data_IF_821569497650
#
_entry.id   IF_821569497650
#
_cell.length_a   1.000
_cell.length_b   1.000
_cell.length_c   1.000
_cell.angle_alpha   90.00
_cell.angle_beta   90.00
_cell.angle_gamma   90.00
#
_symmetry.space_group_name_H-M   'P 1'
#
loop_
_entity.id
_entity.type
_entity.pdbx_description
1 polymer ?
#
# COMPACT_ATOMS: atom_id res chain seq x y z
N UNK A 1 16.42 13.88 -11.33
CA UNK A 1 17.63 13.38 -11.42
C UNK A 1 17.87 12.29 -9.82
N UNK A 2 18.45 11.45 -9.15
CA UNK A 2 18.83 10.94 -8.53
C UNK A 2 20.28 10.85 -7.79
N UNK A 3 20.22 10.62 -6.67
CA UNK A 3 22.07 10.54 -6.00
C UNK A 3 22.14 8.85 -6.22
N UNK A 4 23.62 9.52 -6.44
CA UNK A 4 23.96 7.62 -6.38
C UNK A 4 25.17 7.59 -6.11
N UNK A 5 25.45 6.33 -4.67
CA UNK A 5 26.56 5.97 -4.16
C UNK A 5 27.50 4.85 -4.96
N UNK A 6 28.51 5.37 -5.01
CA UNK A 6 29.59 4.86 -5.56
C UNK A 6 30.67 3.85 -4.40
N UNK A 7 31.02 2.32 -4.81
CA UNK A 7 31.78 2.10 -3.94
C UNK A 7 32.44 0.87 -4.28
N UNK A 8 33.57 0.49 -3.78
CA UNK A 8 33.92 -0.86 -4.17
C UNK A 8 33.64 -2.21 -3.12
N UNK A 9 33.19 -3.18 -3.38
CA UNK A 9 32.88 -4.29 -2.90
C UNK A 9 33.85 -5.58 -3.38
N UNK A 10 34.60 -6.27 -2.67
CA UNK A 10 34.99 -7.26 -2.38
C UNK A 10 36.18 -7.30 -4.67
N UNK A 11 36.85 -6.43 -4.59
CA UNK A 11 37.27 -5.98 -5.66
C UNK A 11 36.46 -5.54 -6.90
N UNK A 12 35.08 -5.88 -6.80
CA UNK A 12 34.13 -4.90 -7.67
C UNK A 12 33.87 -3.63 -7.26
N UNK A 13 33.97 -2.35 -8.20
CA UNK A 13 32.74 -1.27 -8.30
C UNK A 13 31.26 -1.48 -8.50
N UNK A 14 30.28 -1.02 -7.69
CA UNK A 14 29.44 -0.70 -7.61
C UNK A 14 29.21 0.79 -7.76
N UNK A 15 27.81 1.19 -8.30
CA UNK A 15 26.99 2.09 -8.09
C UNK A 15 26.01 2.00 -8.11
N UNK A 16 25.10 2.50 -6.36
CA UNK A 16 23.62 2.11 -6.28
C UNK A 16 22.83 3.72 -6.51
N UNK A 17 21.73 3.44 -6.99
CA UNK A 17 20.95 4.01 -6.60
C UNK A 17 20.20 4.77 -5.44
N UNK A 18 20.28 5.97 -4.71
CA UNK A 18 20.17 6.13 -2.87
C UNK A 18 18.57 6.02 -3.48
N UNK A 19 17.85 5.23 -2.34
CA UNK A 19 16.51 5.50 -2.38
C UNK A 19 15.93 6.47 -1.27
N UNK A 20 16.45 7.99 -2.03
CA UNK A 20 16.34 8.92 -0.80
C UNK A 20 15.81 10.51 -1.30
N UNK A 21 15.46 11.10 -1.21
CA UNK A 21 15.02 12.22 -2.05
C UNK A 21 16.20 12.99 -2.67
N UNK A 22 16.09 13.76 -3.80
CA UNK A 22 17.62 13.85 -4.65
C UNK A 22 17.67 15.23 -3.55
N UNK A 23 19.51 14.74 -3.55
CA UNK A 23 20.43 15.58 -2.73
C UNK A 23 21.13 16.39 -3.83
N UNK A 24 21.49 17.58 -3.42
CA UNK A 24 22.29 18.98 -4.01
C UNK A 24 23.32 19.18 -3.34
N UNK A 25 23.94 18.84 -2.72
CA UNK A 25 25.19 18.57 -2.46
C UNK A 25 25.26 17.99 -1.32
N UNK A 26 26.48 17.19 -0.76
CA UNK A 26 26.65 15.87 -0.14
C UNK A 26 28.67 16.49 0.83
N UNK A 27 28.31 15.92 1.74
CA UNK A 27 29.98 15.67 2.65
C UNK A 27 29.72 14.76 3.54
N UNK A 28 30.90 14.07 4.24
CA UNK A 28 31.19 13.37 4.77
C UNK A 28 30.48 13.85 6.50
N UNK A 29 30.29 12.95 7.34
CA UNK A 29 30.28 13.49 8.74
C UNK A 29 30.13 12.31 9.52
N UNK A 30 30.40 12.41 10.85
CA UNK A 30 31.42 12.01 11.89
C UNK A 30 30.66 12.30 12.96
N UNK A 31 29.80 11.69 13.93
CA UNK A 31 29.39 12.13 15.30
C UNK A 31 29.39 11.10 16.00
N UNK A 32 29.16 11.13 17.63
CA UNK A 32 28.76 9.72 18.68
C UNK A 32 27.51 9.89 18.02
N UNK A 33 26.70 10.23 17.91
CA UNK A 33 25.09 10.31 16.93
C UNK A 33 25.05 9.29 15.91
N UNK A 34 26.37 9.19 15.14
CA UNK A 34 26.54 8.66 13.78
C UNK A 34 27.68 8.31 13.25
N UNK A 35 28.65 7.56 13.83
CA UNK A 35 29.47 6.89 13.32
C UNK A 35 30.34 7.02 11.83
N UNK A 36 29.21 6.71 10.99
CA UNK A 36 29.78 6.81 9.31
C UNK A 36 28.43 7.23 9.05
N UNK A 37 28.43 8.73 8.72
CA UNK A 37 27.47 8.78 7.33
C UNK A 37 28.02 10.11 6.62
N UNK A 38 26.93 11.08 5.96
CA UNK A 38 27.02 12.42 5.00
C UNK A 38 25.59 12.46 5.40
N UNK A 39 26.39 13.98 5.76
CA UNK A 39 25.21 15.57 5.62
C UNK A 39 24.64 15.95 4.35
N UNK A 40 23.83 16.12 3.59
CA UNK A 40 23.15 16.94 2.23
C UNK A 40 22.15 18.14 2.68
N UNK A 41 22.27 17.97 1.80
CA UNK A 41 20.99 19.48 1.11
C UNK A 41 19.88 18.81 0.38
N UNK A 42 18.62 18.93 0.71
CA UNK A 42 17.52 18.48 -0.23
C UNK A 42 16.84 19.54 -0.28
N UNK A 43 16.65 20.48 -0.85
CA UNK A 43 15.78 21.79 -1.23
C UNK A 43 16.49 22.71 0.14
N UNK A 44 15.20 22.84 0.81
CA UNK A 44 15.47 24.02 2.08
C UNK A 44 16.13 23.19 3.43
N UNK A 45 16.26 22.39 2.95
CA UNK A 45 16.27 21.06 4.32
C UNK A 45 18.11 20.47 4.62
N UNK A 46 18.44 20.45 5.73
CA UNK A 46 19.51 19.87 6.34
C UNK A 46 19.63 18.53 6.85
N UNK A 47 19.87 17.34 6.15
CA UNK A 47 19.68 16.38 6.70
C UNK A 47 21.02 15.80 6.95
N UNK A 48 21.54 14.60 8.00
CA UNK A 48 22.20 13.80 8.32
C UNK A 48 21.92 12.42 8.09
N UNK A 49 22.25 11.70 6.97
CA UNK A 49 21.73 10.21 6.47
C UNK A 49 23.18 9.59 6.89
N UNK A 50 22.53 8.09 7.17
CA UNK A 50 23.67 6.98 7.75
C UNK A 50 22.81 5.99 6.45
N UNK A 51 23.96 5.12 5.84
CA UNK A 51 23.80 4.00 5.06
C UNK A 51 23.80 2.45 5.57
N UNK A 52 22.44 2.12 6.21
CA UNK A 52 22.54 1.43 6.96
C UNK A 52 22.41 -0.36 6.17
N UNK A 53 22.14 -0.43 5.23
CA UNK A 53 21.98 -1.58 4.18
C UNK A 53 22.58 -1.62 2.93
N UNK A 54 24.02 -1.50 3.18
CA UNK A 54 24.62 -1.19 1.72
C UNK A 54 24.76 -2.48 1.45
N UNK A 55 24.51 -3.00 -0.09
CA UNK A 55 24.33 -4.00 -1.23
C UNK A 55 22.78 -4.39 -1.15
N UNK A 56 21.69 -3.54 -0.43
CA UNK A 56 20.38 -3.63 -0.58
C UNK A 56 19.74 -2.83 -1.63
N UNK A 57 19.66 -3.22 -3.22
CA UNK A 57 18.89 -2.64 -4.21
C UNK A 57 17.61 -1.79 -3.85
N UNK A 58 17.22 -2.16 -2.99
CA UNK A 58 15.53 -2.41 -2.74
C UNK A 58 15.21 -1.68 -1.78
N UNK A 59 14.32 -0.65 -1.28
CA UNK A 59 13.67 0.19 -0.12
C UNK A 59 12.05 -0.18 -0.10
N UNK A 60 11.76 -0.76 0.81
CA UNK A 60 10.45 -0.83 1.09
C UNK A 60 9.69 -0.32 2.19
N UNK A 61 8.80 0.40 1.86
CA UNK A 61 7.59 0.80 3.35
C UNK A 61 6.69 0.06 3.46
N UNK A 62 6.02 -0.42 4.22
CA UNK A 62 4.97 -1.34 4.45
C UNK A 62 3.74 -0.64 4.91
N UNK A 63 2.05 -0.75 4.47
CA UNK A 63 1.39 -0.20 4.75
C UNK A 63 0.33 -1.31 5.27
N UNK A 64 -0.36 -0.73 6.69
CA UNK A 64 -0.72 -1.55 6.98
C UNK A 64 -2.70 -1.37 6.36
N UNK A 65 -2.93 -2.77 5.66
CA UNK A 65 -4.41 -2.78 4.90
C UNK A 65 -5.79 -3.17 5.60
N UNK A 66 -6.77 -2.96 5.29
CA UNK A 66 -7.78 -3.14 6.18
C UNK A 66 -8.11 -5.21 6.05
N UNK A 67 -8.17 -4.87 4.11
CA UNK A 67 -8.84 -6.43 3.71
C UNK A 67 -7.24 -6.92 3.26
N UNK A 68 -7.59 -8.24 2.68
CA UNK A 68 -6.13 -8.39 1.62
C UNK A 68 -5.81 -7.97 0.08
N UNK A 69 -5.22 -6.96 -0.07
CA UNK A 69 -5.47 -6.50 -1.40
C UNK A 69 -5.28 -7.91 -2.55
N UNK A 70 -5.96 -7.30 -3.54
CA UNK A 70 -6.69 -8.39 -4.61
C UNK A 70 -6.19 -7.80 -6.12
N UNK A 71 -5.87 -6.39 -5.92
CA UNK A 71 -5.71 -6.10 -7.51
C UNK A 71 -5.64 -4.07 -6.94
N UNK A 72 -4.83 -3.43 -7.93
CA UNK A 72 -4.64 -2.16 -8.17
C UNK A 72 -4.88 -1.89 -9.34
N UNK A 73 -4.93 -0.24 -9.85
CA UNK A 73 -4.96 0.20 -10.61
C UNK A 73 -4.10 1.49 -10.19
N UNK A 74 -3.27 2.20 -11.73
CA UNK A 74 -2.93 3.87 -11.72
C UNK A 74 -3.96 4.47 -11.81
N UNK A 75 -4.38 5.83 -11.30
CA UNK A 75 -5.53 6.47 -11.82
C UNK A 75 -4.50 7.93 -12.37
N UNK A 76 -4.12 8.12 -13.89
CA UNK A 76 -3.17 8.36 -14.44
C UNK A 76 -3.24 9.80 -14.31
N UNK A 77 -4.56 10.65 -13.95
CA UNK A 77 -5.01 11.96 -13.72
C UNK A 77 -4.16 12.44 -12.71
N UNK A 78 -3.90 11.82 -11.65
CA UNK A 78 -3.61 12.18 -10.30
C UNK A 78 -2.73 11.37 -10.03
N UNK A 79 -1.94 10.24 -10.87
CA UNK A 79 -1.08 9.36 -9.98
C UNK A 79 -1.50 8.47 -8.90
N UNK A 80 -3.17 8.48 -8.25
CA UNK A 80 -2.88 7.72 -7.26
C UNK A 80 -3.43 6.31 -7.53
N UNK A 81 -2.62 5.58 -6.23
CA UNK A 81 -3.84 4.17 -6.35
C UNK A 81 -4.91 4.01 -6.21
N UNK A 82 -5.58 2.49 -7.27
CA UNK A 82 -7.11 2.75 -6.63
C UNK A 82 -6.81 1.35 -5.64
N UNK A 83 -6.75 0.69 -4.89
CA UNK A 83 -6.62 -0.70 -4.42
C UNK A 83 -7.74 -1.11 -4.42
N UNK A 84 -8.37 -2.70 -4.63
CA UNK A 84 -9.38 -3.42 -4.20
C UNK A 84 -8.97 -4.51 -3.25
N UNK A 85 -9.67 -4.07 -1.95
CA UNK A 85 -9.30 -5.82 -0.71
C UNK A 85 -10.12 -6.38 -0.30
N UNK A 86 -10.11 -7.69 -0.54
CA UNK A 86 -11.48 -8.55 -0.06
C UNK A 86 -10.65 -9.69 0.44
N UNK A 87 -11.39 -9.97 1.87
CA UNK A 87 -11.33 -10.86 2.57
C UNK A 87 -12.79 -11.80 2.31
N UNK A 88 -12.03 -13.78 2.48
CA UNK A 88 -13.21 -14.20 2.88
C UNK A 88 -13.34 -14.74 3.77
N UNK A 89 -14.28 -14.94 4.85
CA UNK A 89 -14.60 -14.98 6.35
C UNK A 89 -14.28 -14.05 7.10
N UNK A 90 -14.94 -12.40 6.39
CA UNK A 90 -14.56 -11.64 6.98
C UNK A 90 -16.17 -10.87 7.33
N UNK A 91 -16.61 -10.04 8.36
CA UNK A 91 -17.71 -9.17 8.39
C UNK A 91 -17.19 -7.52 7.80
N UNK A 92 -17.96 -7.25 7.55
CA UNK A 92 -17.94 -5.33 7.29
C UNK A 92 -18.59 -4.91 8.82
N UNK A 93 -17.44 -3.98 8.93
CA UNK A 93 -17.62 -3.10 10.32
C UNK A 93 -19.21 -2.37 10.96
N UNK A 94 -20.05 -2.73 10.01
CA UNK A 94 -21.76 -1.82 9.98
C UNK A 94 -22.35 -3.16 11.64
N UNK A 95 -21.68 -4.45 11.86
CA UNK A 95 -22.46 -5.02 12.60
C UNK A 95 -21.74 -4.80 14.23
N UNK A 96 -22.20 -4.56 15.12
CA UNK A 96 -21.86 -4.37 15.98
C UNK A 96 -21.01 -5.88 16.43
N UNK A 97 -20.10 -6.13 17.27
CA UNK A 97 -19.93 -7.52 17.77
C UNK A 97 -20.96 -8.09 18.67
N UNK A 98 -21.25 -9.06 18.38
CA UNK A 98 -22.08 -10.09 19.80
C UNK A 98 -21.17 -9.77 20.19
N UNK A 99 -22.16 -9.15 21.81
CA UNK A 99 -21.81 -8.95 23.06
C UNK A 99 -20.66 -10.28 23.44
N UNK A 100 -19.50 -10.19 23.86
CA UNK A 100 -18.98 -10.41 25.02
C UNK A 100 -17.43 -10.11 25.37
N UNK A 101 -17.26 -9.65 26.32
CA UNK A 101 -15.69 -9.42 27.02
C UNK A 101 -14.06 -9.26 26.12
N UNK A 102 -13.27 -8.34 26.66
CA UNK A 102 -12.31 -8.26 26.69
C UNK A 102 -11.13 -8.27 25.44
N UNK A 103 -9.83 -7.10 25.64
CA UNK A 103 -8.56 -6.83 25.07
C UNK A 103 -9.11 -6.55 23.71
N UNK A 104 -8.31 -5.15 23.70
CA UNK A 104 -7.85 -4.85 22.76
C UNK A 104 -6.54 -5.36 22.22
N UNK A 105 -5.56 -5.75 22.75
CA UNK A 105 -4.31 -6.49 22.38
C UNK A 105 -4.64 -7.61 21.74
N UNK A 106 -5.55 -8.69 21.43
CA UNK A 106 -5.80 -9.86 20.68
C UNK A 106 -6.34 -9.59 19.08
N UNK A 107 -6.62 -7.98 18.64
CA UNK A 107 -6.63 -7.91 17.63
C UNK A 107 -5.90 -7.87 16.29
N UNK A 108 -4.63 -8.76 16.82
CA UNK A 108 -3.83 -9.60 15.63
C UNK A 108 -3.86 -10.93 15.41
N UNK A 109 -4.35 -11.37 15.82
CA UNK A 109 -4.62 -13.25 16.12
C UNK A 109 -6.23 -13.64 15.89
N UNK A 110 -7.24 -13.16 16.07
CA UNK A 110 -8.75 -13.10 16.21
C UNK A 110 -9.45 -11.76 15.62
N UNK A 111 -9.48 -11.94 13.92
CA UNK A 111 -10.61 -11.56 13.67
C UNK A 111 -11.71 -11.87 13.78
N UNK A 112 -13.27 -11.56 14.43
CA UNK A 112 -14.24 -12.28 14.62
C UNK A 112 -14.21 -12.99 12.92
N UNK A 113 -14.03 -14.54 13.13
CA UNK A 113 -14.47 -15.56 11.59
C UNK A 113 -15.80 -15.06 11.86
N UNK A 114 -15.96 -14.33 10.28
CA UNK A 114 -17.69 -14.36 9.85
C UNK A 114 -17.74 -15.75 9.56
N UNK A 115 -18.98 -16.28 9.64
CA UNK A 115 -20.20 -17.11 8.97
C UNK A 115 -19.29 -17.80 7.41
N UNK A 116 -19.37 -18.59 7.42
CA UNK A 116 -18.67 -19.66 6.38
C UNK A 116 -19.60 -18.91 4.91
N UNK A 117 -18.91 -18.23 4.29
CA UNK A 117 -19.14 -18.01 2.87
C UNK A 117 -19.47 -16.28 2.71
N UNK A 118 -19.26 -15.55 3.96
CA UNK A 118 -19.34 -13.98 4.54
C UNK A 118 -18.29 -13.43 3.41
N UNK A 119 -18.45 -12.43 2.66
CA UNK A 119 -17.62 -11.26 2.55
C UNK A 119 -17.14 -9.89 2.98
N UNK A 120 -16.07 -9.42 3.15
CA UNK A 120 -16.09 -7.96 3.44
C UNK A 120 -14.97 -7.38 2.35
N UNK A 121 -15.16 -6.40 1.66
CA UNK A 121 -14.24 -5.59 0.78
C UNK A 121 -14.64 -4.35 0.48
N UNK A 122 -13.52 -3.93 -0.18
CA UNK A 122 -13.27 -2.09 0.15
C UNK A 122 -12.26 -1.56 -1.13
N UNK A 123 -13.05 -0.49 -1.93
CA UNK A 123 -12.43 -0.10 -2.43
C UNK A 123 -10.85 1.22 -1.81
N UNK A 124 -9.92 1.44 -1.80
CA UNK A 124 -9.06 2.48 -1.41
C UNK A 124 -8.41 2.84 -2.47
N UNK A 125 -8.77 4.54 -1.82
CA UNK A 125 -7.75 5.18 -2.80
C UNK A 125 -6.59 5.62 -2.10
N UNK A 126 -5.11 5.85 -2.68
CA UNK A 126 -4.01 5.79 -2.15
C UNK A 126 -2.96 6.53 -2.71
N UNK A 127 -2.37 7.60 -1.55
CA UNK A 127 -0.99 8.26 -2.45
C UNK A 127 -0.37 7.94 -2.08
N UNK A 128 0.42 7.29 -3.41
CA UNK A 128 1.74 6.28 -2.86
C UNK A 128 3.22 7.50 -2.64
N UNK A 129 3.13 9.06 -2.92
CA UNK A 129 4.23 9.37 -2.79
C UNK A 129 4.27 10.10 -1.56
N UNK A 130 2.99 10.17 -0.75
CA UNK A 130 2.75 10.60 0.43
C UNK A 130 2.49 9.71 1.20
N UNK A 131 1.97 8.45 0.96
CA UNK A 131 2.29 7.15 1.72
C UNK A 131 0.75 7.32 2.53
N UNK A 132 -0.08 7.82 1.99
CA UNK A 132 -1.61 7.81 2.62
C UNK A 132 -3.19 7.56 1.79
N UNK A 133 -3.56 6.90 2.90
CA UNK A 133 -4.88 6.85 2.79
C UNK A 133 -5.65 8.12 2.24
N UNK A 134 -6.10 8.20 0.87
CA UNK A 134 -7.22 9.38 0.61
C UNK A 134 -8.76 9.60 1.36
N UNK A 135 -9.09 8.00 0.98
CA UNK A 135 -10.22 7.32 0.48
C UNK A 135 -10.65 6.31 0.87
N UNK A 136 -11.78 5.54 1.50
CA UNK A 136 -12.06 4.27 1.69
C UNK A 136 -13.68 3.96 1.63
N UNK A 137 -14.18 3.24 0.47
CA UNK A 137 -15.54 2.76 0.32
C UNK A 137 -15.61 1.46 0.51
N UNK A 138 -16.55 1.43 2.02
CA UNK A 138 -16.59 0.28 2.25
C UNK A 138 -17.96 -0.74 1.16
N UNK A 139 -17.72 -1.74 0.52
CA UNK A 139 -18.93 -2.53 0.00
C UNK A 139 -19.89 -3.12 0.35
N UNK A 140 -20.72 -3.36 0.45
CA UNK A 140 -22.15 -4.19 0.90
C UNK A 140 -21.76 -5.51 1.49
N UNK A 141 -22.24 -6.12 2.35
CA UNK A 141 -22.12 -7.64 2.71
C UNK A 141 -22.07 -8.59 2.37
N UNK A 142 -21.22 -9.48 2.22
CA UNK A 142 -21.44 -10.56 0.67
C UNK A 142 -20.96 -10.34 -0.41
N UNK A 143 -20.48 -8.83 -0.96
CA UNK A 143 -19.93 -8.18 -1.58
C UNK A 143 -18.35 -8.15 -1.27
N UNK A 144 -17.67 -9.14 -2.93
CA UNK A 144 -16.40 -9.32 -2.75
C UNK A 144 -16.08 -8.23 -4.00
N UNK A 145 -15.33 -7.20 -4.09
CA UNK A 145 -14.00 -6.85 -4.78
C UNK A 145 -13.19 -8.00 -5.65
N UNK A 146 -13.18 -7.79 -6.99
CA UNK A 146 -12.08 -9.24 -7.60
C UNK A 146 -11.07 -8.61 -8.61
N UNK A 147 -11.88 -7.66 -9.22
CA UNK A 147 -11.06 -6.62 -10.50
C UNK A 147 -10.77 -5.30 -10.45
N UNK A 148 -10.45 -4.46 -10.80
CA UNK A 148 -10.13 -3.04 -11.02
C UNK A 148 -9.72 -2.62 -12.11
N UNK A 149 -10.53 -1.56 -13.05
CA UNK A 149 -9.97 -1.17 -14.07
C UNK A 149 -10.00 -0.03 -14.08
N UNK A 150 -9.63 1.43 -15.11
CA UNK A 150 -9.73 2.54 -15.22
C UNK A 150 -10.21 2.38 -17.34
N UNK A 151 -11.37 3.60 -16.95
CA UNK A 151 -11.91 3.55 -18.33
C UNK A 151 -12.04 4.92 -18.52
N UNK A 152 -12.56 5.15 -20.06
CA UNK A 152 -12.89 6.82 -20.58
C UNK A 152 -14.05 6.08 -21.43
N UNK A 153 -15.17 6.43 -21.10
CA UNK A 153 -16.39 6.51 -22.32
C UNK A 153 -16.34 7.58 -22.91
N UNK A 154 -17.31 7.04 -24.20
CA UNK A 154 -17.39 7.95 -25.56
C UNK A 154 -18.41 9.17 -25.21
N UNK A 155 -19.22 8.65 -24.12
CA UNK A 155 -19.91 10.28 -24.06
C UNK A 155 -19.13 11.60 -23.37
N UNK A 156 -18.00 11.01 -22.30
CA UNK A 156 -17.67 11.84 -21.51
C UNK A 156 -15.89 11.51 -21.62
N UNK A 157 -15.30 11.70 -22.30
CA UNK A 157 -14.17 11.99 -23.00
C UNK A 157 -12.82 12.42 -21.77
N UNK A 158 -13.41 13.52 -21.30
CA UNK A 158 -12.74 14.27 -20.62
C UNK A 158 -12.56 13.50 -18.57
N UNK A 159 -13.67 12.61 -18.66
CA UNK A 159 -13.62 11.41 -17.21
C UNK A 159 -13.20 10.45 -17.63
N UNK A 160 -12.44 10.48 -16.52
CA UNK A 160 -11.75 8.72 -15.95
C UNK A 160 -12.90 8.11 -14.84
N UNK A 161 -12.86 7.05 -15.56
CA UNK A 161 -14.10 6.57 -14.29
C UNK A 161 -13.51 5.30 -13.80
N UNK A 162 -13.19 4.52 -12.56
CA UNK A 162 -12.71 3.46 -12.26
C UNK A 162 -14.33 1.94 -11.67
N UNK A 163 -13.70 1.18 -12.54
CA UNK A 163 -14.59 0.15 -12.76
C UNK A 163 -13.98 -0.52 -12.10
N UNK A 164 -14.90 -1.15 -10.69
CA UNK A 164 -14.80 -2.60 -10.04
C UNK A 164 -15.79 -3.36 -10.18
N UNK A 165 -15.29 -4.69 -10.83
CA UNK A 165 -15.94 -5.90 -11.03
C UNK A 165 -16.24 -6.52 -9.76
N UNK A 166 -17.25 -6.76 -8.92
CA UNK A 166 -17.72 -7.40 -7.68
C UNK A 166 -18.46 -8.80 -7.97
N UNK A 167 -18.52 -9.61 -7.13
CA UNK A 167 -19.14 -10.69 -6.90
C UNK A 167 -19.91 -10.93 -5.51
N UNK A 168 -21.12 -11.59 -5.69
CA UNK A 168 -21.99 -11.70 -4.29
C UNK A 168 -22.52 -12.43 -3.94
N UNK A 169 -22.26 -13.07 -2.46
CA UNK A 169 -22.06 -14.02 -2.34
C UNK A 169 -21.42 -15.47 -2.81
N UNK A 170 -20.24 -15.16 -2.80
CA UNK A 170 -18.85 -16.15 -3.71
C UNK A 170 -18.83 -17.37 -2.46
N UNK A 171 -19.48 -18.27 -3.53
CA UNK A 171 -18.76 -19.97 -2.24
C UNK A 171 -17.35 -20.31 -3.45
N UNK A 172 -16.17 -20.68 -2.57
CA UNK A 172 -15.13 -21.06 -3.21
C UNK A 172 -15.47 -21.94 -3.81
N UNK A 173 -15.72 -23.22 -2.77
CA UNK A 173 -16.07 -24.90 -2.91
C UNK A 173 -17.52 -25.27 -2.30
N UNK A 174 -18.00 -26.03 -3.22
CA UNK A 174 -18.23 -25.50 -4.40
C UNK A 174 -18.04 -24.72 -5.24
N UNK A 175 -17.57 -23.97 -6.24
CA UNK A 175 -17.65 -22.36 -6.72
C UNK A 175 -19.30 -22.13 -7.14
N UNK A 176 -19.71 -21.40 -6.45
CA UNK A 176 -20.87 -20.37 -6.43
C UNK A 176 -21.37 -19.39 -6.63
N UNK A 177 -21.72 -18.43 -7.25
CA UNK A 177 -22.38 -17.09 -7.26
C UNK A 177 -23.66 -16.81 -7.46
N UNK A 178 -23.79 -15.69 -6.70
CA UNK A 178 -25.35 -14.92 -6.73
C UNK A 178 -25.48 -14.09 -8.31
N UNK A 179 -24.49 -13.39 -8.53
CA UNK A 179 -24.87 -12.32 -9.47
C UNK A 179 -23.25 -11.70 -9.44
N UNK A 180 -23.07 -11.16 -10.39
CA UNK A 180 -21.22 -10.57 -10.89
C UNK A 180 -21.35 -9.73 -12.03
#
# INVERSE_FOLDING_TARGET
SRAWLAYNYQNRFQLTPLSYVPAECASGFSSEQCAEGFVTTAGNTLRIVTVERLGEVFNSQEIQLKYTPRNFVVHKPTNHLVIVEAEHNATTDKKPPPSESETEELNFISRAKAGTGQWASCIRLFDAAQCKTLDVIELEDNEAAMSVSTCIFHERPNETFIIVGTARSLQLTPRKVECG
#
